data_IF_960872915549
#
_entry.id   IF_960872915549
#
_cell.length_a   1.000
_cell.length_b   1.000
_cell.length_c   1.000
_cell.angle_alpha   90.00
_cell.angle_beta   90.00
_cell.angle_gamma   90.00
#
_symmetry.space_group_name_H-M   'P 1'
#
loop_
_entity.id
_entity.type
_entity.pdbx_description
1 polymer ?
#
# COMPACT_ATOMS: atom_id res chain seq x y z
N UNK A 1 -19.13 -26.72 -5.56
CA UNK A 1 -20.39 -25.77 -5.36
C UNK A 1 -19.84 -25.27 -3.67
N UNK A 2 -19.66 -24.02 -3.82
CA UNK A 2 -20.08 -23.41 -2.14
C UNK A 2 -21.10 -23.01 -1.59
N UNK A 3 -21.28 -23.09 -0.51
CA UNK A 3 -22.51 -23.15 -0.11
C UNK A 3 -22.68 -21.54 0.49
N UNK A 4 -23.92 -21.22 0.37
CA UNK A 4 -24.72 -19.36 0.42
C UNK A 4 -24.07 -19.12 1.77
N UNK A 5 -23.64 -19.30 2.52
CA UNK A 5 -23.12 -18.92 4.15
C UNK A 5 -22.08 -17.94 3.30
N UNK A 6 -20.90 -19.24 2.62
CA UNK A 6 -19.36 -18.63 2.48
C UNK A 6 -19.44 -17.35 1.32
N UNK A 7 -20.72 -17.39 0.83
CA UNK A 7 -20.71 -16.41 -0.56
C UNK A 7 -21.21 -15.12 0.00
N UNK A 8 -22.04 -15.31 1.53
CA UNK A 8 -22.12 -14.00 1.99
C UNK A 8 -21.55 -13.42 2.89
N UNK A 9 -20.23 -14.32 3.25
CA UNK A 9 -19.60 -13.71 4.38
C UNK A 9 -18.05 -13.16 3.11
N UNK A 10 -17.91 -13.98 2.02
CA UNK A 10 -17.14 -13.28 0.96
C UNK A 10 -18.12 -12.11 0.42
N UNK A 11 -19.05 -11.78 0.24
CA UNK A 11 -19.70 -10.79 -0.34
C UNK A 11 -20.01 -9.63 0.84
N UNK A 12 -20.13 -10.04 2.28
CA UNK A 12 -19.93 -8.73 2.93
C UNK A 12 -18.48 -8.23 3.55
N UNK A 13 -17.44 -9.46 2.87
CA UNK A 13 -15.84 -8.86 3.04
C UNK A 13 -15.45 -7.50 1.74
N UNK A 14 -16.41 -8.23 1.27
CA UNK A 14 -16.43 -7.03 -0.48
C UNK A 14 -17.28 -5.77 0.01
N UNK A 15 -18.16 -6.14 0.57
CA UNK A 15 -18.80 -4.42 1.25
C UNK A 15 -18.68 -4.01 2.32
N UNK A 16 -17.92 -4.33 3.25
CA UNK A 16 -17.43 -3.94 3.96
C UNK A 16 -15.81 -3.68 3.92
N UNK A 17 -15.72 -2.37 3.19
CA UNK A 17 -14.26 -1.25 2.67
C UNK A 17 -13.20 -1.62 2.66
N UNK A 18 -12.50 -2.24 2.06
CA UNK A 18 -10.82 -2.16 2.25
C UNK A 18 -10.87 -2.01 3.71
N UNK A 19 -10.44 -2.28 4.72
CA UNK A 19 -9.83 -2.08 6.06
C UNK A 19 -8.36 -2.80 5.90
N UNK A 20 -7.89 -2.88 4.93
CA UNK A 20 -6.84 -3.67 4.68
C UNK A 20 -5.71 -2.99 5.36
N UNK A 21 -4.63 -3.91 5.71
CA UNK A 21 -3.19 -3.40 5.82
C UNK A 21 -2.81 -2.38 5.41
N UNK A 22 -2.00 -1.43 5.96
CA UNK A 22 -1.64 -0.14 5.40
C UNK A 22 0.02 -0.48 4.78
N UNK A 23 0.30 -1.59 5.03
CA UNK A 23 1.29 -1.88 4.39
C UNK A 23 0.50 -2.64 3.06
N UNK A 24 -0.65 -3.15 2.65
CA UNK A 24 -0.43 -3.66 1.17
C UNK A 24 -1.39 -2.21 0.83
N UNK A 25 -1.81 -1.88 0.93
CA UNK A 25 -2.67 -0.20 0.11
C UNK A 25 -1.21 0.43 -0.08
N UNK A 26 0.17 0.27 0.56
CA UNK A 26 1.52 1.23 0.29
C UNK A 26 1.87 0.58 -0.89
N UNK A 27 1.61 -1.30 -1.33
CA UNK A 27 2.22 -1.73 -1.79
C UNK A 27 1.35 -1.77 -3.28
N UNK A 28 0.36 -1.73 -3.08
CA UNK A 28 -0.77 -1.71 -4.03
C UNK A 28 -0.79 -0.44 -4.72
N UNK A 29 -1.11 0.49 -4.12
CA UNK A 29 -0.99 2.04 -4.72
C UNK A 29 0.48 2.60 -5.71
N UNK A 30 1.42 2.01 -4.76
CA UNK A 30 2.69 2.41 -5.40
C UNK A 30 2.82 1.57 -6.79
N UNK A 31 2.50 0.25 -6.75
CA UNK A 31 2.52 -0.80 -8.32
C UNK A 31 1.88 -0.19 -9.29
N UNK A 32 0.63 0.12 -8.60
CA UNK A 32 -0.93 0.44 -9.66
C UNK A 32 -0.21 1.84 -10.54
N UNK A 33 0.71 2.64 -9.62
CA UNK A 33 1.34 3.59 -10.66
C UNK A 33 2.16 3.35 -11.62
N UNK A 34 2.87 2.11 -11.73
CA UNK A 34 4.40 2.11 -12.75
C UNK A 34 3.93 0.01 -13.34
N UNK A 35 2.58 -0.52 -12.91
CA UNK A 35 2.06 -1.65 -13.88
C UNK A 35 1.20 -2.06 -14.13
N UNK A 36 0.65 -2.83 -14.92
CA UNK A 36 -0.71 -3.58 -14.91
C UNK A 36 -1.49 -4.21 -13.39
N UNK A 37 -2.43 -3.98 -13.43
CA UNK A 37 -3.45 -4.79 -12.55
C UNK A 37 -3.06 -5.96 -11.87
N UNK A 38 -2.53 -6.89 -12.75
CA UNK A 38 -2.04 -8.11 -12.61
C UNK A 38 -0.67 -8.25 -12.56
N UNK A 39 0.09 -7.36 -12.29
CA UNK A 39 1.55 -7.04 -12.12
C UNK A 39 1.33 -6.79 -10.24
N UNK A 40 0.49 -6.25 -10.36
CA UNK A 40 0.36 -5.05 -8.78
C UNK A 40 -0.36 -6.66 -7.81
N UNK A 41 -1.17 -6.81 -8.63
CA UNK A 41 -1.84 -8.27 -7.50
C UNK A 41 -0.96 -9.23 -7.47
N UNK A 42 0.00 -9.91 -8.51
CA UNK A 42 0.72 -10.56 -7.88
C UNK A 42 2.11 -10.21 -6.70
N UNK A 43 2.53 -8.89 -6.66
CA UNK A 43 3.08 -8.31 -5.84
C UNK A 43 2.31 -8.48 -4.27
N UNK A 44 1.34 -7.90 -4.02
CA UNK A 44 0.78 -8.17 -2.88
C UNK A 44 0.14 -9.63 -2.29
N UNK A 45 0.11 -11.04 -3.55
CA UNK A 45 -0.37 -11.57 -3.20
C UNK A 45 0.97 -12.34 -2.67
N UNK A 46 2.25 -12.38 -3.00
CA UNK A 46 3.71 -12.86 -2.86
C UNK A 46 3.95 -11.65 -1.42
N UNK A 47 3.26 -10.68 -1.08
CA UNK A 47 3.92 -10.09 0.41
C UNK A 47 3.15 -10.67 1.05
N UNK A 48 1.99 -11.13 1.12
CA UNK A 48 0.33 -11.74 1.94
C UNK A 48 1.54 -13.19 2.18
N UNK A 49 1.90 -14.02 1.00
CA UNK A 49 2.61 -15.32 1.25
C UNK A 49 3.50 -14.92 1.71
N UNK A 50 4.77 -14.49 1.68
CA UNK A 50 5.88 -13.91 2.70
C UNK A 50 5.18 -14.14 4.03
N UNK A 51 4.64 -13.31 4.60
CA UNK A 51 4.30 -13.32 5.83
C UNK A 51 3.48 -14.12 6.59
N UNK A 52 2.68 -14.91 5.75
CA UNK A 52 2.44 -16.28 6.60
C UNK A 52 3.02 -17.27 6.52
N UNK A 53 4.30 -17.20 5.68
CA UNK A 53 5.49 -18.34 5.55
C UNK A 53 6.08 -17.93 6.77
N UNK A 54 6.19 -16.83 7.93
CA UNK A 54 6.72 -16.10 8.81
C UNK A 54 5.64 -16.50 9.92
N UNK A 55 4.48 -17.06 9.86
CA UNK A 55 3.45 -17.04 10.65
C UNK A 55 2.76 -15.64 11.22
N UNK A 56 2.70 -14.69 10.44
CA UNK A 56 2.43 -13.80 10.60
C UNK A 56 1.08 -13.36 10.10
N UNK A 57 0.52 -12.12 10.07
CA UNK A 57 -1.37 -12.23 9.38
C UNK A 57 -0.85 -10.56 8.82
N UNK A 58 -0.82 -10.93 7.26
CA UNK A 58 -0.42 -9.32 6.86
C UNK A 58 -1.58 -8.41 6.59
N UNK A 59 -3.19 -9.09 6.81
CA UNK A 59 -4.30 -7.96 6.95
C UNK A 59 -3.92 -7.15 8.13
N UNK A 60 -3.22 -7.83 9.06
CA UNK A 60 -2.78 -6.49 10.30
C UNK A 60 -1.99 -5.44 9.99
N UNK A 61 -0.91 -5.76 9.36
CA UNK A 61 0.31 -4.98 8.72
C UNK A 61 0.49 -3.48 8.52
N UNK A 62 1.19 -2.63 9.58
CA UNK A 62 1.20 -1.60 9.49
C UNK A 62 2.58 -1.23 8.31
N UNK A 63 3.05 0.12 8.12
CA UNK A 63 4.31 0.00 7.64
C UNK A 63 5.43 -0.40 8.08
N UNK A 64 5.60 -0.10 9.79
CA UNK A 64 6.14 -0.73 10.31
C UNK A 64 6.80 -2.50 10.16
N UNK A 65 5.74 -3.25 9.81
CA UNK A 65 5.55 -4.75 9.21
C UNK A 65 6.32 -4.30 8.01
N UNK A 66 5.55 -3.59 6.95
CA UNK A 66 6.65 -3.51 5.87
C UNK A 66 8.06 -3.05 5.74
N UNK A 67 8.50 -2.51 6.26
CA UNK A 67 10.04 -2.01 6.82
C UNK A 67 10.49 -3.49 6.62
N UNK A 68 10.10 -3.72 8.14
CA UNK A 68 11.08 -4.87 8.82
C UNK A 68 11.10 -6.17 7.52
N UNK A 69 10.08 -6.27 7.04
CA UNK A 69 10.30 -7.36 5.73
C UNK A 69 11.40 -7.01 4.81
N UNK A 70 12.16 -5.66 3.95
CA UNK A 70 12.96 -5.15 4.10
C UNK A 70 14.02 -5.64 4.77
N UNK A 71 14.06 -5.42 5.96
CA UNK A 71 15.38 -5.44 6.65
C UNK A 71 15.84 -7.24 6.47
N UNK A 72 14.43 -7.88 6.52
CA UNK A 72 14.73 -9.46 6.92
C UNK A 72 15.00 -9.80 5.43
N UNK A 73 14.93 -9.56 4.18
CA UNK A 73 15.61 -9.73 3.30
C UNK A 73 16.88 -9.36 2.65
N UNK A 74 17.47 -8.28 3.00
CA UNK A 74 17.99 -7.82 3.06
C UNK A 74 17.97 -6.19 2.32
N UNK A 75 17.23 -5.93 2.25
CA UNK A 75 17.13 -4.61 1.48
C UNK A 75 16.52 -4.55 0.51
N UNK A 76 15.20 -3.51 -0.42
CA UNK A 76 14.82 -3.24 -1.30
C UNK A 76 15.32 -4.10 -2.81
N UNK A 77 16.11 -4.73 -2.95
CA UNK A 77 17.21 -5.21 -4.03
C UNK A 77 16.53 -6.63 -3.85
N UNK A 78 16.86 -7.26 -2.65
CA UNK A 78 16.98 -8.31 -2.41
C UNK A 78 14.73 -8.82 -2.14
N UNK A 79 14.25 -7.62 -2.00
CA UNK A 79 12.91 -7.78 -1.47
C UNK A 79 12.13 -7.60 -2.75
N UNK A 80 12.38 -6.65 -4.16
CA UNK A 80 12.35 -6.82 -5.37
C UNK A 80 12.09 -8.51 -6.24
N UNK A 81 13.11 -9.16 -5.79
CA UNK A 81 13.83 -10.38 -6.25
C UNK A 81 12.66 -11.62 -5.43
N UNK A 82 12.25 -11.67 -4.06
CA UNK A 82 11.50 -12.46 -3.11
C UNK A 82 9.86 -12.10 -3.47
N UNK A 83 9.68 -10.73 -2.87
CA UNK A 83 8.65 -10.53 -2.87
C UNK A 83 7.52 -9.52 -3.60
N UNK A 84 8.56 -8.55 -4.43
CA UNK A 84 8.02 -7.54 -5.97
C UNK A 84 7.94 -8.46 -7.09
N UNK A 85 7.60 -8.01 -7.86
CA UNK A 85 7.66 -8.11 -8.98
C UNK A 85 8.96 -8.17 -10.04
N UNK A 86 9.71 -8.69 -10.32
CA UNK A 86 11.45 -8.69 -10.51
C UNK A 86 11.16 -8.78 -12.12
N UNK A 87 10.73 -7.91 -13.00
CA UNK A 87 11.05 -8.17 -14.31
C UNK A 87 12.26 -7.33 -14.45
N UNK A 88 12.88 -9.10 -14.84
CA UNK A 88 14.62 -8.40 -15.25
C UNK A 88 14.19 -8.40 -17.00
N UNK A 89 14.27 -6.84 -17.29
CA UNK A 89 14.09 -6.97 -19.03
C UNK A 89 15.05 -5.79 -19.28
N UNK A 90 16.34 -6.36 -19.38
CA UNK A 90 17.44 -5.88 -19.78
C UNK A 90 17.58 -4.22 -20.07
N UNK A 91 17.96 -3.56 -18.52
CA UNK A 91 18.58 -2.47 -18.12
C UNK A 91 19.22 -3.00 -16.73
N UNK A 92 20.89 -2.81 -16.89
CA UNK A 92 21.57 -3.59 -15.85
C UNK A 92 21.72 -1.85 -15.43
N UNK A 93 21.42 -0.89 -15.77
CA UNK A 93 21.78 0.38 -15.02
C UNK A 93 20.22 0.76 -14.47
N UNK A 94 18.82 0.81 -15.11
CA UNK A 94 17.76 0.35 -14.46
C UNK A 94 17.80 0.16 -13.04
N UNK A 95 17.58 0.86 -11.79
CA UNK A 95 17.37 0.88 -10.46
C UNK A 95 16.08 0.25 -10.54
N UNK A 96 15.80 -1.26 -9.58
CA UNK A 96 14.30 -1.63 -9.72
C UNK A 96 13.17 -0.45 -8.79
N UNK A 97 12.82 0.28 -9.66
CA UNK A 97 12.00 1.32 -9.02
C UNK A 97 10.85 0.99 -8.16
N UNK A 98 10.24 -0.34 -8.42
CA UNK A 98 9.18 -0.69 -7.69
C UNK A 98 9.63 -0.68 -5.88
N UNK A 99 10.98 -1.92 -5.81
CA UNK A 99 11.20 -1.67 -4.14
C UNK A 99 11.62 -0.68 -4.03
N UNK A 100 12.19 0.07 -4.36
CA UNK A 100 13.04 1.40 -3.52
C UNK A 100 11.97 2.32 -3.65
N UNK A 101 10.92 2.87 -4.15
CA UNK A 101 9.34 3.61 -3.96
C UNK A 101 8.51 2.93 -2.55
N UNK A 102 8.53 1.46 -2.85
CA UNK A 102 7.56 0.96 -1.46
C UNK A 102 8.77 1.52 -0.39
N UNK A 103 9.27 0.92 0.14
CA UNK A 103 10.92 0.71 1.25
C UNK A 103 10.40 2.74 1.55
N UNK A 104 11.03 3.84 0.36
CA UNK A 104 10.79 5.27 0.68
C UNK A 104 9.09 5.80 1.22
N UNK A 105 8.34 5.45 0.59
CA UNK A 105 6.94 5.63 1.20
C UNK A 105 6.48 4.54 2.43
N UNK A 106 7.41 3.71 2.37
CA UNK A 106 6.90 3.83 4.16
C UNK A 106 7.92 3.70 5.25
N UNK A 107 9.20 4.42 4.78
CA UNK A 107 9.57 5.61 5.52
C UNK A 107 9.26 6.76 5.54
N UNK A 108 8.67 6.92 4.60
CA UNK A 108 7.54 8.38 5.14
C UNK A 108 6.48 8.21 5.94
N UNK A 109 5.77 7.24 5.64
CA UNK A 109 4.36 7.43 6.46
C UNK A 109 5.10 6.74 7.80
N UNK A 110 6.32 6.22 8.36
CA UNK A 110 7.01 5.56 9.67
C UNK A 110 7.17 7.12 10.06
N UNK A 111 7.94 8.02 9.70
CA UNK A 111 8.71 9.38 9.74
C UNK A 111 7.47 10.09 10.31
N UNK A 112 6.55 10.19 9.74
CA UNK A 112 4.82 10.76 10.17
C UNK A 112 4.54 10.61 11.62
N UNK A 113 4.91 9.42 11.89
CA UNK A 113 4.43 8.26 13.19
C UNK A 113 2.92 7.84 13.21
N UNK A 114 3.10 7.25 10.85
CA UNK A 114 1.90 6.50 10.82
C UNK A 114 1.76 5.09 10.52
N UNK A 115 1.70 4.34 11.27
CA UNK A 115 1.69 2.84 11.14
C UNK A 115 1.14 2.19 10.41
N UNK A 116 -0.50 2.20 10.95
CA UNK A 116 -1.99 2.13 10.74
C UNK A 116 -2.85 3.10 9.67
N UNK A 117 -3.55 1.91 9.52
CA UNK A 117 -4.94 2.57 8.78
C UNK A 117 -5.48 3.73 9.97
N UNK A 118 -5.36 3.57 11.12
CA UNK A 118 -6.22 3.99 11.73
C UNK A 118 -5.44 5.90 12.47
N UNK A 119 -4.16 5.35 12.06
CA UNK A 119 -3.06 6.15 12.46
C UNK A 119 -3.14 7.65 10.76
N UNK A 120 -3.52 6.68 9.95
CA UNK A 120 -3.96 7.46 8.81
C UNK A 120 -4.84 8.16 8.66
N UNK A 121 -6.09 7.62 8.85
CA UNK A 121 -7.43 8.04 9.21
C UNK A 121 -7.18 9.40 10.42
N UNK A 122 -6.33 8.98 11.75
CA UNK A 122 -6.63 10.10 12.27
C UNK A 122 -5.52 11.26 11.86
N UNK A 123 -4.50 11.19 10.76
CA UNK A 123 -3.48 12.20 10.45
C UNK A 123 -4.33 12.99 9.29
N UNK A 124 -5.55 12.47 8.75
CA UNK A 124 -6.58 13.14 7.69
C UNK A 124 -7.15 14.37 8.41
N UNK A 125 -6.93 14.63 9.95
CA UNK A 125 -7.71 16.15 10.33
C UNK A 125 -6.39 16.74 10.62
N UNK A 126 -5.48 16.73 10.35
CA UNK A 126 -3.94 17.44 10.49
C UNK A 126 -3.58 17.65 8.58
N UNK A 127 -4.29 19.06 8.19
CA UNK A 127 -3.92 19.26 6.68
C UNK A 127 -2.46 19.54 6.68
N UNK A 128 -1.50 20.16 7.29
CA UNK A 128 -0.46 20.10 7.17
C UNK A 128 0.65 18.62 6.91
N UNK A 129 0.16 17.77 7.79
CA UNK A 129 0.58 16.55 7.67
C UNK A 129 0.15 15.85 6.65
N UNK A 130 -1.27 15.77 6.11
CA UNK A 130 -1.38 15.40 4.84
C UNK A 130 -1.52 15.79 3.68
N UNK A 131 -0.98 17.13 3.41
CA UNK A 131 -0.65 17.83 2.30
C UNK A 131 1.50 17.47 2.08
N UNK A 132 1.71 16.61 3.59
CA UNK A 132 3.25 16.62 3.43
C UNK A 132 3.09 14.93 2.91
N UNK A 133 2.74 14.01 3.39
CA UNK A 133 2.59 12.90 2.79
C UNK A 133 1.97 12.81 1.25
N UNK A 134 0.81 13.63 0.95
CA UNK A 134 1.03 13.71 -0.74
C UNK A 134 2.25 14.32 -1.41
N UNK A 135 2.83 15.02 -1.06
CA UNK A 135 3.70 15.88 -1.74
C UNK A 135 4.95 14.88 -1.70
N UNK A 136 5.36 13.96 -0.82
CA UNK A 136 6.62 13.10 -0.88
C UNK A 136 6.10 11.87 -1.32
N UNK A 137 4.85 11.69 -1.18
CA UNK A 137 4.66 10.46 -1.91
C UNK A 137 4.62 10.77 -4.05
N UNK A 138 4.28 12.36 -3.97
CA UNK A 138 4.21 12.96 -6.25
C UNK A 138 5.91 12.97 -5.60
N UNK A 139 6.99 13.27 -4.86
CA UNK A 139 8.26 12.96 -5.13
C UNK A 139 8.74 11.51 -5.30
N UNK A 140 7.98 10.84 -4.53
CA UNK A 140 8.65 9.13 -4.69
C UNK A 140 8.31 8.69 -6.52
N UNK A 141 7.18 9.29 -6.47
CA UNK A 141 6.50 8.49 -7.93
C UNK A 141 6.40 9.22 -9.16
N UNK A 142 6.56 11.13 -8.37
CA UNK A 142 5.90 11.76 -9.73
C UNK A 142 4.96 12.14 -10.47
N UNK A 143 4.06 11.27 -9.63
CA UNK A 143 2.64 11.76 -9.59
C UNK A 143 1.93 11.93 -8.25
N UNK A 144 0.60 12.66 -8.22
CA UNK A 144 -0.50 12.00 -7.25
C UNK A 144 -1.32 11.02 -7.14
N UNK A 145 -1.25 10.22 -7.94
CA UNK A 145 -2.15 9.02 -8.58
C UNK A 145 -1.50 7.88 -6.92
N UNK A 146 -0.65 7.47 -6.97
CA UNK A 146 -0.36 6.75 -6.07
C UNK A 146 -1.16 7.40 -4.90
N UNK A 147 -1.23 8.45 -4.37
CA UNK A 147 -1.55 9.00 -3.07
C UNK A 147 -3.23 8.73 -2.98
N UNK A 148 -3.82 8.86 -4.46
CA UNK A 148 -5.00 9.09 -4.21
C UNK A 148 -5.59 7.41 -4.43
N UNK A 149 -5.14 6.59 -5.32
CA UNK A 149 -4.98 5.09 -5.46
C UNK A 149 -4.87 4.86 -3.54
N UNK A 150 -4.33 5.33 -2.85
CA UNK A 150 -3.92 4.97 -1.22
C UNK A 150 -5.40 5.46 -0.48
N UNK A 151 -5.72 6.28 -0.49
CA UNK A 151 -6.72 6.85 -0.37
C UNK A 151 -7.77 5.95 -0.59
N UNK A 152 -8.43 5.65 -1.82
CA UNK A 152 -9.12 4.95 -1.91
C UNK A 152 -9.03 3.50 -1.33
N UNK A 153 -8.20 2.41 -1.40
CA UNK A 153 -7.95 1.51 -0.60
C UNK A 153 -8.18 1.45 0.62
N UNK A 154 -7.72 3.11 1.36
CA UNK A 154 -7.75 2.63 2.89
C UNK A 154 -8.78 3.45 3.27
N UNK A 155 -9.83 3.53 2.25
CA UNK A 155 -11.77 3.87 2.29
C UNK A 155 -11.64 5.39 3.41
N UNK A 156 -10.56 6.13 2.30
CA UNK A 156 -10.80 7.54 2.73
C UNK A 156 -10.97 8.54 1.81
N UNK A 157 -11.54 7.86 0.40
CA UNK A 157 -12.01 9.03 -0.64
C UNK A 157 -13.15 9.63 -0.58
N UNK A 158 -13.79 9.76 0.15
CA UNK A 158 -15.26 10.31 0.58
C UNK A 158 -14.78 11.62 1.56
N UNK A 159 -14.07 11.08 2.00
CA UNK A 159 -13.95 12.81 3.64
C UNK A 159 -13.59 13.60 2.52
N UNK A 160 -12.90 13.82 1.11
CA UNK A 160 -12.57 14.88 0.39
C UNK A 160 -13.69 15.18 -0.38
N UNK A 161 -14.30 14.30 -0.94
CA UNK A 161 -15.85 14.71 -1.40
C UNK A 161 -16.97 15.53 -0.79
N UNK A 162 -16.89 15.04 0.46
CA UNK A 162 -18.25 15.74 1.39
C UNK A 162 -17.08 17.28 1.71
N UNK A 163 -16.12 17.46 1.70
CA UNK A 163 -15.91 18.69 2.60
C UNK A 163 -15.99 19.83 1.18
N UNK A 164 -16.11 19.72 -0.14
CA UNK A 164 -16.49 20.60 -1.29
C UNK A 164 -17.72 21.04 -0.85
N UNK A 165 -18.52 19.56 -0.78
CA UNK A 165 -20.27 19.61 -1.08
C UNK A 165 -20.78 20.16 0.16
N UNK A 166 -19.98 20.80 1.56
CA UNK A 166 -20.12 21.52 2.55
C UNK A 166 -20.19 22.88 2.56
N UNK A 167 -18.98 23.34 1.68
CA UNK A 167 -18.47 24.46 1.01
C UNK A 167 -19.06 25.09 0.08
N UNK A 168 -19.74 24.24 -0.45
CA UNK A 168 -20.80 25.08 -1.89
C UNK A 168 -22.51 25.69 -1.55
#
# INVERSE_FOLDING_TARGET
>A
MYTSAERSDQEQATAAGYHASLAVCVIEALQSSVTDESDTAVVVDRYVAYRHAQGEIAEADGVRALLRTFEEVGGCEQWAGKVGNYRRRYDPAGAPVAGAAIEHAAELFYTHRIDTETDLRRAADDQAKFASLESGLREITGSSDAWFTLLELAGLENRFALVDAVAA
#
